data_IF_497245040720
#
_entry.id   IF_497245040720
#
_cell.length_a   1.000
_cell.length_b   1.000
_cell.length_c   1.000
_cell.angle_alpha   90.00
_cell.angle_beta   90.00
_cell.angle_gamma   90.00
#
_symmetry.space_group_name_H-M   'P 1'
#
loop_
_entity.id
_entity.type
_entity.pdbx_description
1 polymer ?
#
# COMPACT_ATOMS: atom_id res chain seq x y z
N UNK A 1 42.72 1.21 15.61
CA UNK A 1 41.49 0.97 14.49
C UNK A 1 39.86 1.48 14.23
N UNK A 2 39.54 1.89 13.78
CA UNK A 2 38.08 3.22 13.73
C UNK A 2 37.50 2.42 12.99
N UNK A 3 35.93 1.99 13.85
CA UNK A 3 35.38 1.31 13.51
C UNK A 3 34.20 2.01 12.30
N UNK A 4 33.75 1.22 11.20
CA UNK A 4 33.24 2.25 10.11
C UNK A 4 31.48 2.32 10.77
N UNK A 5 31.33 3.72 11.09
CA UNK A 5 30.01 3.89 11.40
C UNK A 5 29.60 3.57 10.18
N UNK A 6 28.57 2.61 9.74
CA UNK A 6 27.43 2.52 8.85
C UNK A 6 26.46 3.04 8.83
N UNK A 7 26.65 4.81 8.08
CA UNK A 7 25.67 5.77 8.28
C UNK A 7 24.08 4.91 7.27
N UNK A 8 23.43 4.56 8.12
CA UNK A 8 22.60 3.86 7.64
C UNK A 8 21.59 5.22 6.66
N UNK A 9 21.42 5.41 5.40
CA UNK A 9 20.83 6.27 4.37
C UNK A 9 19.07 5.98 5.03
N UNK A 10 18.18 7.29 5.18
CA UNK A 10 17.21 7.34 5.18
C UNK A 10 16.29 6.08 4.11
N UNK A 11 15.72 5.17 4.10
CA UNK A 11 15.03 4.33 3.24
C UNK A 11 14.25 5.30 2.51
N UNK A 12 14.50 5.86 1.67
CA UNK A 12 13.87 6.56 0.77
C UNK A 12 13.25 6.33 -0.61
N UNK A 13 12.37 4.71 -0.44
CA UNK A 13 11.88 4.02 -1.25
C UNK A 13 10.50 4.25 -0.49
N UNK A 14 9.46 4.66 -0.60
CA UNK A 14 7.86 4.79 -0.26
C UNK A 14 7.29 4.47 -1.81
N UNK A 15 7.57 3.03 -2.24
CA UNK A 15 6.55 2.82 -3.22
C UNK A 15 5.24 2.52 -2.45
N UNK A 16 4.67 3.62 -2.59
CA UNK A 16 3.06 2.91 -2.15
C UNK A 16 2.37 2.48 -3.16
N UNK A 17 2.23 0.66 -2.91
CA UNK A 17 1.90 0.00 -3.79
C UNK A 17 0.27 0.30 -4.27
N UNK A 18 -0.08 0.46 -5.67
CA UNK A 18 -1.34 0.65 -5.97
C UNK A 18 -2.13 -0.54 -6.09
N UNK A 19 -3.41 -0.63 -6.02
CA UNK A 19 -3.82 -1.61 -5.99
C UNK A 19 -5.81 -1.37 -6.77
N UNK A 20 -6.10 -2.11 -7.54
CA UNK A 20 -7.46 -1.84 -7.81
C UNK A 20 -8.39 -2.21 -6.55
N UNK A 21 -9.04 -0.79 -6.78
CA UNK A 21 -10.24 -0.77 -5.70
C UNK A 21 -11.74 -2.00 -6.53
N UNK A 22 -12.02 -3.01 -5.71
CA UNK A 22 -12.85 -3.55 -6.31
C UNK A 22 -14.05 -3.52 -6.32
N UNK A 23 -15.04 -2.52 -6.34
CA UNK A 23 -16.65 -1.75 -6.63
C UNK A 23 -16.42 -0.68 -6.65
N UNK A 24 -17.40 -0.40 -7.20
CA UNK A 24 -17.71 1.16 -7.49
C UNK A 24 -17.89 1.83 -6.67
N UNK A 25 -17.71 3.27 -6.39
CA UNK A 25 -17.70 4.40 -5.35
C UNK A 25 -18.29 6.03 -6.40
N UNK A 26 -19.38 5.66 -6.67
CA UNK A 26 -20.24 6.81 -7.01
C UNK A 26 -20.38 8.27 -6.60
N UNK A 27 -19.84 8.23 -5.46
CA UNK A 27 -19.54 9.70 -4.67
C UNK A 27 -18.05 10.02 -4.52
N UNK A 28 -16.89 9.48 -5.37
CA UNK A 28 -16.01 9.27 -5.14
C UNK A 28 -15.75 9.06 -6.58
N UNK A 29 -16.51 9.15 -8.00
CA UNK A 29 -16.62 8.55 -9.05
C UNK A 29 -15.84 7.87 -9.54
N UNK A 30 -15.39 6.62 -8.64
CA UNK A 30 -14.69 5.37 -8.70
C UNK A 30 -15.68 4.29 -9.78
N UNK A 31 -15.00 4.01 -10.57
CA UNK A 31 -15.42 2.22 -11.49
C UNK A 31 -14.16 0.86 -10.90
N UNK A 32 -15.14 0.37 -10.98
CA UNK A 32 -14.71 -1.21 -10.90
C UNK A 32 -13.36 -0.92 -11.13
N UNK A 33 -12.04 -2.23 -10.70
CA UNK A 33 -10.39 -1.79 -11.61
C UNK A 33 -10.19 -0.40 -11.18
N UNK A 34 -10.56 0.21 -10.95
CA UNK A 34 -9.97 1.66 -10.82
C UNK A 34 -8.83 1.70 -9.74
N UNK A 35 -7.50 2.14 -10.14
CA UNK A 35 -6.56 2.35 -8.96
C UNK A 35 -6.59 3.33 -8.21
N UNK A 36 -5.92 2.97 -6.69
CA UNK A 36 -5.57 4.06 -6.20
C UNK A 36 -3.90 3.51 -5.28
N UNK A 37 -3.62 4.73 -4.35
CA UNK A 37 -2.55 4.47 -3.62
C UNK A 37 -2.51 3.77 -1.94
N UNK A 38 -1.86 3.19 -2.05
CA UNK A 38 -2.20 2.39 -0.31
C UNK A 38 -1.21 3.35 0.46
N UNK A 39 -1.94 3.96 1.30
CA UNK A 39 -1.25 4.63 2.67
C UNK A 39 -1.11 4.49 4.13
N UNK A 40 -1.69 2.98 3.63
CA UNK A 40 -1.26 2.00 5.18
C UNK A 40 -2.01 0.76 5.51
N UNK A 41 -1.82 -0.32 5.71
CA UNK A 41 -2.51 -1.02 5.73
C UNK A 41 -2.64 -1.34 7.48
N UNK A 42 -3.80 -2.01 7.88
CA UNK A 42 -4.41 -2.23 9.25
C UNK A 42 -4.52 -3.90 9.21
N UNK A 43 -3.76 -4.53 10.32
CA UNK A 43 -4.45 -5.84 10.25
C UNK A 43 -5.51 -6.13 11.51
N UNK A 44 -6.77 -6.65 11.44
CA UNK A 44 -7.49 -6.52 12.14
C UNK A 44 -8.39 -7.83 11.79
N UNK A 45 -8.72 -8.60 13.07
CA UNK A 45 -9.75 -9.76 13.05
C UNK A 45 -9.22 -11.00 11.96
N UNK A 46 -7.87 -11.15 11.67
CA UNK A 46 -7.21 -12.00 10.96
C UNK A 46 -7.89 -11.50 9.60
N UNK A 47 -7.98 -10.18 9.02
CA UNK A 47 -7.82 -9.28 7.79
C UNK A 47 -6.73 -8.32 7.52
N UNK A 48 -6.49 -8.32 6.74
CA UNK A 48 -5.95 -6.96 6.00
C UNK A 48 -6.43 -5.89 5.61
N UNK A 49 -6.59 -4.47 6.11
CA UNK A 49 -6.97 -3.86 5.51
C UNK A 49 -6.13 -2.65 5.00
N UNK A 50 -6.42 -2.07 3.84
CA UNK A 50 -5.80 -1.09 3.02
C UNK A 50 -6.21 0.04 3.29
N UNK A 51 -5.47 1.04 3.87
CA UNK A 51 -6.21 2.44 3.01
C UNK A 51 -5.82 3.45 2.20
N UNK A 52 -6.22 3.26 1.15
CA UNK A 52 -5.81 3.77 -0.24
C UNK A 52 -6.54 5.28 -0.90
N UNK A 53 -5.36 6.02 -0.98
CA UNK A 53 -5.94 7.41 -1.34
C UNK A 53 -6.25 7.24 -2.98
N UNK A 54 -7.01 8.56 -3.11
CA UNK A 54 -7.35 8.07 -4.43
C UNK A 54 -7.28 9.46 -5.17
N UNK A 55 -6.77 9.96 -6.07
CA UNK A 55 -6.53 10.96 -6.88
C UNK A 55 -6.94 11.21 -8.14
N UNK A 56 -7.65 12.79 -8.71
CA UNK A 56 -7.58 12.56 -10.29
C UNK A 56 -6.31 12.79 -11.28
N UNK A 57 -6.79 12.34 -12.25
CA UNK A 57 -5.71 12.30 -13.15
C UNK A 57 -4.59 13.69 -12.81
N UNK A 58 -5.17 14.29 -12.43
CA UNK A 58 -4.20 16.10 -11.81
C UNK A 58 -3.61 15.61 -10.89
N UNK A 59 -3.36 14.45 -10.33
CA UNK A 59 -2.82 14.02 -9.06
C UNK A 59 -3.10 14.99 -7.45
N UNK A 60 -4.67 15.58 -8.08
CA UNK A 60 -5.32 15.76 -6.54
C UNK A 60 -5.96 14.91 -6.02
N UNK A 61 -6.26 15.00 -4.65
CA UNK A 61 -6.74 14.02 -3.87
C UNK A 61 -8.44 14.05 -3.84
N UNK A 62 -8.88 12.95 -4.32
CA UNK A 62 -10.51 13.01 -4.43
C UNK A 62 -10.95 12.56 -3.43
N UNK A 63 -10.24 11.29 -2.33
CA UNK A 63 -10.92 10.98 -1.29
C UNK A 63 -9.70 9.82 -0.91
N UNK A 64 -10.83 8.78 0.22
CA UNK A 64 -10.30 7.49 0.68
C UNK A 64 -10.85 6.57 0.41
N UNK A 65 -10.44 5.21 0.41
CA UNK A 65 -11.52 4.65 0.43
C UNK A 65 -10.95 2.82 1.38
N UNK A 66 -11.75 2.31 2.15
CA UNK A 66 -10.71 1.05 2.95
C UNK A 66 -11.43 -0.23 2.16
N UNK A 67 -10.49 -0.79 1.73
CA UNK A 67 -10.50 -2.20 0.50
C UNK A 67 -9.73 -3.17 1.82
N UNK A 68 -10.33 -4.05 1.79
CA UNK A 68 -10.63 -5.59 2.42
C UNK A 68 -9.34 -6.10 1.49
N UNK A 69 -8.39 -6.31 1.98
CA UNK A 69 -6.96 -7.37 1.37
C UNK A 69 -6.82 -8.58 1.63
N UNK A 70 -7.87 -9.61 0.78
CA UNK A 70 -7.57 -11.12 0.69
C UNK A 70 -6.60 -11.48 0.13
N UNK A 71 -4.99 -12.00 0.65
CA UNK A 71 -4.11 -12.18 -0.47
C UNK A 71 -4.63 -13.83 -0.82
N UNK A 72 -4.56 -13.72 -2.06
CA UNK A 72 -4.65 -14.80 -3.24
C UNK A 72 -3.81 -16.33 -2.54
N UNK A 73 -2.54 -15.31 -2.80
CA UNK A 73 -1.34 -16.78 -2.35
C UNK A 73 -0.84 -15.86 -0.58
N UNK A 74 -1.23 -16.90 -0.11
CA UNK A 74 -0.27 -16.62 1.59
C UNK A 74 1.12 -16.73 1.41
N UNK A 75 1.61 -15.90 2.04
CA UNK A 75 3.02 -15.75 1.96
C UNK A 75 3.64 -16.41 3.29
N UNK A 76 3.95 -17.58 3.34
CA UNK A 76 4.01 -18.98 4.76
C UNK A 76 5.48 -18.69 5.33
N UNK A 77 5.87 -17.98 4.59
CA UNK A 77 7.66 -17.94 4.90
C UNK A 77 8.47 -16.94 4.68
N UNK A 78 9.38 -16.53 4.82
CA UNK A 78 10.61 -15.56 4.39
C UNK A 78 11.51 -15.52 4.73
N UNK A 79 12.55 -15.67 3.80
CA UNK A 79 14.02 -15.04 4.24
C UNK A 79 14.25 -13.95 3.36
N UNK A 80 15.60 -13.31 4.46
CA UNK A 80 15.84 -12.18 4.05
C UNK A 80 17.09 -12.70 3.23
N UNK A 81 17.48 -11.79 2.61
CA UNK A 81 19.07 -12.23 1.62
C UNK A 81 19.96 -11.66 2.65
N UNK A 82 20.80 -12.24 3.40
CA UNK A 82 21.67 -12.15 3.89
C UNK A 82 22.83 -11.43 3.07
N UNK A 83 23.39 -9.54 3.23
CA UNK A 83 24.32 -9.98 2.61
C UNK A 83 25.64 -10.06 2.72
#
# INVERSE_FOLDING_TARGET
>A
MQSPTVRSAPLLHQEYDRIAIPEAVPELGIREGDEGVVRRLTYLRNTVFAFVMVTYSTGLPRGWVVVEIKPERKVRSYTTASQ
#
